data_IF_271675882296
#
_entry.id   IF_271675882296
#
_cell.length_a   1.000
_cell.length_b   1.000
_cell.length_c   1.000
_cell.angle_alpha   90.00
_cell.angle_beta   90.00
_cell.angle_gamma   90.00
#
_symmetry.space_group_name_H-M   'P 1'
#
loop_
_entity.id
_entity.type
_entity.pdbx_description
1 polymer ?
#
# COMPACT_ATOMS: atom_id res chain seq x y z
N UNK A 1 -28.92 74.81 33.29
CA UNK A 1 -28.59 73.91 34.41
C UNK A 1 -29.45 72.45 33.49
N UNK A 2 -28.41 71.68 32.85
CA UNK A 2 -29.30 70.37 32.58
C UNK A 2 -28.35 69.70 32.96
N UNK A 3 -29.03 68.27 33.78
CA UNK A 3 -28.32 67.55 34.35
C UNK A 3 -28.06 66.37 33.80
N UNK A 4 -27.05 65.61 34.02
CA UNK A 4 -26.00 64.59 32.78
C UNK A 4 -26.38 63.25 34.43
N UNK A 5 -27.25 62.17 33.55
CA UNK A 5 -27.35 61.02 34.44
C UNK A 5 -26.20 60.25 34.17
N UNK A 6 -25.25 59.51 34.31
CA UNK A 6 -24.53 58.88 34.04
C UNK A 6 -25.07 57.13 34.80
N UNK A 7 -25.85 56.20 34.35
CA UNK A 7 -25.78 55.13 34.38
C UNK A 7 -24.71 54.26 34.37
N UNK A 8 -24.27 53.62 35.49
CA UNK A 8 -23.56 52.46 35.89
C UNK A 8 -24.08 51.31 35.04
N UNK A 9 -23.34 50.22 34.76
CA UNK A 9 -24.02 48.88 34.20
C UNK A 9 -22.68 47.81 34.66
N UNK A 10 -23.00 47.19 35.64
CA UNK A 10 -22.43 45.84 36.36
C UNK A 10 -22.20 44.61 35.50
N UNK A 11 -21.36 44.40 34.81
CA UNK A 11 -21.30 43.22 34.46
C UNK A 11 -20.67 42.27 35.48
N UNK A 12 -21.21 40.93 35.66
CA UNK A 12 -21.16 40.00 36.70
C UNK A 12 -20.16 38.77 35.96
N UNK A 13 -18.79 38.66 36.12
CA UNK A 13 -17.71 37.13 35.67
C UNK A 13 -18.28 36.30 36.13
N UNK A 14 -18.74 34.89 34.84
CA UNK A 14 -19.10 33.54 35.49
C UNK A 14 -17.76 32.69 35.25
N UNK A 15 -16.76 31.96 36.41
CA UNK A 15 -15.94 31.65 35.99
C UNK A 15 -16.55 29.65 35.69
N UNK A 16 -16.14 29.90 34.56
CA UNK A 16 -15.99 28.11 34.50
C UNK A 16 -14.93 27.15 35.01
N UNK A 17 -15.40 26.01 35.34
CA UNK A 17 -15.17 25.28 35.94
C UNK A 17 -14.53 24.29 35.02
N UNK A 18 -13.52 23.77 34.76
CA UNK A 18 -13.03 22.48 33.56
C UNK A 18 -12.81 21.48 34.94
N UNK A 19 -13.36 20.56 34.16
CA UNK A 19 -13.43 18.93 34.79
C UNK A 19 -11.78 18.22 34.85
N UNK A 20 -11.23 18.04 36.34
CA UNK A 20 -10.58 17.37 36.43
C UNK A 20 -10.38 15.51 35.93
N UNK A 21 -9.47 15.19 35.21
CA UNK A 21 -9.80 13.81 35.04
C UNK A 21 -8.31 12.77 36.04
N UNK A 22 -8.93 11.77 36.67
CA UNK A 22 -8.45 10.73 37.74
C UNK A 22 -7.22 10.22 36.17
N UNK A 23 -5.55 10.20 36.59
CA UNK A 23 -4.63 10.02 35.75
C UNK A 23 -4.70 8.16 36.68
N UNK A 24 -4.28 7.39 36.11
CA UNK A 24 -4.54 5.64 36.72
C UNK A 24 -2.52 5.30 36.89
N UNK A 25 -2.25 4.50 37.83
CA UNK A 25 -1.19 4.26 38.12
C UNK A 25 -0.26 3.23 37.52
N UNK A 26 0.99 3.83 36.85
CA UNK A 26 1.58 3.08 36.41
C UNK A 26 2.68 1.76 36.71
N UNK A 27 2.44 0.66 36.95
CA UNK A 27 3.29 -0.61 37.47
C UNK A 27 4.23 -0.92 36.90
N UNK A 28 5.30 -0.78 37.13
CA UNK A 28 6.71 -0.90 36.63
C UNK A 28 7.47 -2.01 37.36
N UNK A 29 7.21 -3.34 36.77
CA UNK A 29 8.09 -5.07 36.97
C UNK A 29 9.15 -4.88 36.57
N UNK A 30 10.26 -4.62 37.49
CA UNK A 30 11.76 -4.62 37.18
C UNK A 30 11.86 -5.74 37.14
N UNK A 31 12.51 -6.93 35.87
CA UNK A 31 13.49 -8.13 36.21
C UNK A 31 14.98 -7.82 36.33
N UNK A 32 15.43 -7.60 36.74
CA UNK A 32 17.14 -7.11 36.72
C UNK A 32 17.75 -8.74 37.27
N UNK A 33 18.08 -9.70 36.03
CA UNK A 33 18.71 -10.80 36.39
C UNK A 33 20.36 -10.23 36.46
N UNK A 34 20.84 -10.82 37.43
CA UNK A 34 22.24 -10.59 37.66
C UNK A 34 22.58 -12.01 37.52
N UNK A 35 24.26 -12.14 36.91
CA UNK A 35 25.26 -13.18 36.86
C UNK A 35 25.68 -13.18 35.77
N UNK A 36 27.21 -13.36 35.57
CA UNK A 36 28.07 -13.08 36.75
C UNK A 36 29.65 -12.96 35.75
N UNK A 37 30.54 -12.23 36.50
CA UNK A 37 31.69 -11.39 36.20
C UNK A 37 32.36 -12.61 35.81
N UNK A 38 33.84 -13.32 35.11
CA UNK A 38 34.55 -14.16 35.18
C UNK A 38 35.53 -13.25 33.91
N UNK A 39 36.51 -12.88 34.63
CA UNK A 39 38.05 -12.42 33.44
C UNK A 39 38.72 -12.83 33.74
N UNK A 40 38.94 -13.53 32.46
CA UNK A 40 39.97 -14.91 31.99
C UNK A 40 40.89 -14.54 30.36
N UNK A 41 42.11 -13.65 31.12
CA UNK A 41 42.88 -13.02 29.34
C UNK A 41 43.64 -14.65 29.15
N UNK A 42 44.22 -14.91 28.19
CA UNK A 42 45.68 -15.63 27.46
C UNK A 42 44.94 -16.18 26.10
N UNK A 43 46.28 -15.34 25.73
CA UNK A 43 47.05 -15.99 24.30
C UNK A 43 46.69 -15.58 22.65
N UNK A 44 46.96 -14.75 21.65
CA UNK A 44 46.95 -14.75 20.54
C UNK A 44 47.58 -16.19 19.93
N UNK A 45 46.81 -17.03 19.41
CA UNK A 45 47.41 -17.71 18.30
C UNK A 45 46.76 -18.37 17.26
N UNK A 46 47.17 -17.78 16.03
CA UNK A 46 46.24 -18.69 14.48
C UNK A 46 46.57 -20.05 14.32
N UNK A 47 46.28 -20.60 13.98
CA UNK A 47 46.71 -21.76 12.56
C UNK A 47 45.26 -21.92 11.46
N UNK A 48 45.72 -21.87 10.29
CA UNK A 48 45.04 -22.26 9.37
C UNK A 48 44.42 -23.99 9.19
N UNK A 49 43.12 -23.73 8.95
CA UNK A 49 42.16 -24.83 9.05
C UNK A 49 41.30 -25.27 8.27
N UNK A 50 41.62 -25.73 6.87
CA UNK A 50 40.64 -26.13 6.37
C UNK A 50 39.27 -26.88 6.32
N UNK A 51 38.03 -26.50 6.37
CA UNK A 51 37.30 -27.38 6.78
C UNK A 51 36.19 -27.93 5.48
N UNK A 52 36.93 -29.47 5.22
CA UNK A 52 36.29 -30.43 4.52
C UNK A 52 34.65 -30.53 5.19
N UNK A 53 33.93 -30.32 4.57
CA UNK A 53 32.32 -31.07 5.06
C UNK A 53 32.28 -31.84 3.53
N UNK A 54 32.81 -32.95 4.02
CA UNK A 54 32.05 -34.34 2.83
C UNK A 54 30.75 -34.83 3.13
N UNK A 55 30.15 -34.49 2.30
CA UNK A 55 28.28 -35.34 1.91
C UNK A 55 28.72 -36.22 0.38
N UNK A 56 29.06 -37.56 1.24
CA UNK A 56 29.29 -38.25 -0.24
C UNK A 56 27.82 -38.92 -0.60
N UNK A 57 27.23 -39.10 -1.53
CA UNK A 57 26.53 -39.79 -2.24
C UNK A 57 26.18 -39.14 -3.82
N UNK A 58 26.82 -39.76 -4.23
CA UNK A 58 26.85 -41.02 -5.38
C UNK A 58 25.36 -40.97 -5.90
N UNK A 59 25.36 -40.08 -7.27
CA UNK A 59 25.10 -40.76 -8.55
C UNK A 59 25.37 -40.41 -9.82
N UNK A 60 25.59 -41.48 -10.71
CA UNK A 60 26.56 -41.44 -12.05
C UNK A 60 25.77 -40.59 -12.83
N UNK A 61 26.97 -40.29 -13.64
CA UNK A 61 26.94 -39.42 -15.04
C UNK A 61 26.25 -40.20 -16.72
N UNK A 62 25.21 -39.80 -17.37
CA UNK A 62 25.59 -39.65 -18.26
C UNK A 62 24.96 -38.18 -19.25
N UNK A 63 26.26 -37.98 -20.31
CA UNK A 63 26.53 -37.23 -20.96
C UNK A 63 25.41 -37.58 -22.60
N UNK A 64 24.67 -36.53 -23.07
CA UNK A 64 24.64 -36.05 -24.87
C UNK A 64 23.22 -34.83 -24.92
N UNK A 65 23.90 -34.33 -25.66
CA UNK A 65 24.18 -34.09 -26.83
C UNK A 65 23.16 -34.05 -27.61
N UNK A 66 23.12 -32.20 -27.88
CA UNK A 66 22.00 -31.88 -29.28
C UNK A 66 20.56 -32.10 -29.58
N UNK A 67 19.88 -30.96 -29.43
CA UNK A 67 19.36 -30.15 -30.86
C UNK A 67 18.21 -29.34 -30.41
N UNK A 68 18.19 -28.11 -30.76
CA UNK A 68 17.21 -27.07 -31.31
C UNK A 68 17.13 -27.58 -32.40
N UNK A 69 15.30 -27.85 -32.85
CA UNK A 69 14.70 -26.85 -33.90
C UNK A 69 13.31 -26.50 -33.65
N UNK A 70 13.10 -25.33 -34.04
CA UNK A 70 11.75 -24.53 -34.71
C UNK A 70 11.09 -23.81 -33.48
N UNK A 71 10.37 -22.39 -33.47
CA UNK A 71 10.39 -22.39 -34.78
C UNK A 71 9.50 -20.93 -34.53
N UNK A 72 9.35 -19.77 -34.75
CA UNK A 72 8.75 -18.61 -34.79
C UNK A 72 7.34 -18.82 -35.27
N UNK A 73 6.30 -18.89 -34.49
CA UNK A 73 5.03 -18.61 -34.81
C UNK A 73 4.27 -17.22 -34.10
N UNK A 74 3.38 -16.36 -34.74
CA UNK A 74 3.20 -14.98 -33.99
C UNK A 74 2.11 -15.16 -33.11
N UNK A 75 1.78 -13.86 -32.82
CA UNK A 75 -0.06 -13.41 -33.06
C UNK A 75 -0.29 -13.74 -31.32
N UNK A 76 -0.70 -12.90 -30.48
CA UNK A 76 -1.92 -12.22 -30.06
C UNK A 76 -1.28 -11.79 -28.92
N UNK A 77 -1.46 -10.68 -28.82
CA UNK A 77 -2.58 -9.52 -27.59
C UNK A 77 -2.74 -10.04 -26.21
N UNK A 78 -1.82 -9.48 -26.02
CA UNK A 78 -1.75 -9.08 -24.34
C UNK A 78 -1.34 -7.57 -23.92
N UNK A 79 -2.59 -7.28 -23.22
CA UNK A 79 -3.46 -6.52 -22.65
C UNK A 79 -2.62 -4.98 -22.21
N UNK A 80 -2.93 -3.87 -22.84
CA UNK A 80 -2.88 -2.32 -22.22
C UNK A 80 -3.59 -2.94 -21.09
N UNK A 81 -3.16 -2.84 -19.66
CA UNK A 81 -4.11 -2.71 -18.33
C UNK A 81 -3.89 -0.92 -18.05
N UNK A 82 -4.49 -0.40 -18.34
CA UNK A 82 -4.94 1.10 -17.42
C UNK A 82 -5.29 1.05 -15.94
N UNK A 83 -4.56 1.89 -15.20
CA UNK A 83 -4.64 1.64 -13.59
C UNK A 83 -6.37 1.78 -13.16
N UNK A 84 -7.19 1.72 -13.78
CA UNK A 84 -8.66 2.67 -12.89
C UNK A 84 -9.60 1.39 -13.04
N UNK A 85 -9.10 0.16 -12.18
CA UNK A 85 -10.27 -0.44 -12.24
C UNK A 85 -10.63 -0.99 -10.41
N UNK A 86 -10.09 0.36 -9.86
CA UNK A 86 -10.78 0.16 -7.92
C UNK A 86 -11.37 1.26 -7.86
N UNK A 87 -12.71 1.70 -9.07
CA UNK A 87 -13.59 2.94 -8.95
C UNK A 87 -14.85 2.71 -9.97
N UNK A 88 -15.43 1.71 -9.28
CA UNK A 88 -16.73 1.65 -9.70
C UNK A 88 -17.49 0.04 -9.29
N UNK A 89 -17.78 -0.04 -8.33
CA UNK A 89 -18.91 -0.87 -8.07
C UNK A 89 -19.37 -0.95 -6.22
N UNK A 90 -20.25 -0.10 -6.33
CA UNK A 90 -21.10 0.36 -5.24
C UNK A 90 -22.53 -0.53 -5.68
N UNK A 91 -22.32 -1.99 -5.24
CA UNK A 91 -23.87 -2.64 -5.63
C UNK A 91 -25.18 -2.15 -5.17
N UNK A 92 -26.08 -1.73 -5.60
CA UNK A 92 -27.41 -1.04 -4.93
C UNK A 92 -28.13 -2.70 -4.50
N UNK A 93 -27.90 -2.52 -3.27
CA UNK A 93 -29.08 -3.51 -2.38
C UNK A 93 -30.50 -3.78 -3.18
N UNK A 94 -30.82 -4.79 -3.25
CA UNK A 94 -32.37 -4.62 -4.24
C UNK A 94 -33.05 -4.77 -2.52
N UNK A 95 -34.04 -3.69 -2.84
CA UNK A 95 -35.41 -3.83 -2.14
C UNK A 95 -36.05 -4.19 -2.55
N UNK A 96 -37.25 -5.47 -1.93
CA UNK A 96 -38.61 -5.95 -2.24
C UNK A 96 -39.25 -4.87 -2.59
N UNK A 97 -39.56 -4.47 -3.32
CA UNK A 97 -40.87 -3.45 -3.80
C UNK A 97 -42.43 -4.47 -3.66
N UNK A 98 -42.91 -4.04 -2.50
CA UNK A 98 -44.15 -4.19 -2.61
C UNK A 98 -45.01 -3.33 -3.06
N UNK A 99 -46.25 -3.99 -4.06
CA UNK A 99 -46.74 -2.83 -4.39
C UNK A 99 -48.36 -2.30 -4.03
N UNK A 100 -47.89 -1.30 -3.82
CA UNK A 100 -49.46 -0.41 -3.31
C UNK A 100 -49.27 0.61 -4.51
N UNK A 101 -50.68 0.93 -4.86
CA UNK A 101 -51.27 1.93 -5.71
C UNK A 101 -50.76 3.25 -5.86
N UNK A 102 -50.32 3.56 -7.18
CA UNK A 102 -50.37 4.89 -7.14
C UNK A 102 -51.45 5.79 -7.09
N UNK A 103 -51.34 6.71 -6.33
CA UNK A 103 -51.77 7.72 -6.13
C UNK A 103 -50.85 9.02 -6.39
N UNK A 104 -51.09 9.65 -7.64
CA UNK A 104 -50.35 11.13 -7.71
C UNK A 104 -50.60 12.20 -6.50
N UNK A 105 -49.31 12.21 -6.21
CA UNK A 105 -49.17 13.43 -5.00
C UNK A 105 -49.42 14.82 -5.86
N UNK A 106 -49.98 15.75 -5.97
CA UNK A 106 -50.18 17.06 -6.32
C UNK A 106 -48.55 17.75 -5.66
N UNK A 107 -48.21 18.43 -7.35
CA UNK A 107 -46.60 19.07 -7.35
C UNK A 107 -47.28 20.76 -7.59
N UNK A 108 -46.48 20.80 -5.68
CA UNK A 108 -46.21 22.45 -5.78
C UNK A 108 -45.80 22.60 -4.43
N UNK A 109 -44.90 22.15 -3.42
CA UNK A 109 -44.65 22.44 -2.28
C UNK A 109 -43.83 21.95 -1.97
N UNK A 110 -42.55 20.97 -2.07
CA UNK A 110 -41.48 20.24 -1.97
C UNK A 110 -40.50 20.77 -1.96
N UNK A 111 -40.17 21.73 -2.90
CA UNK A 111 -38.63 22.27 -3.16
C UNK A 111 -37.90 23.32 -2.56
N UNK A 112 -38.53 23.75 -1.82
CA UNK A 112 -38.28 25.08 -0.89
C UNK A 112 -37.51 24.99 0.32
N UNK A 113 -38.29 24.00 0.89
CA UNK A 113 -37.65 23.28 2.43
C UNK A 113 -36.42 22.51 2.07
N UNK A 114 -35.54 22.11 1.08
CA UNK A 114 -34.55 21.76 0.37
C UNK A 114 -33.43 22.58 0.09
N UNK A 115 -34.24 23.89 -0.27
CA UNK A 115 -33.10 24.62 -1.17
C UNK A 115 -32.50 25.27 0.34
N UNK A 116 -33.61 25.68 1.45
CA UNK A 116 -32.93 26.47 2.87
C UNK A 116 -32.49 25.53 3.44
N UNK A 117 -32.65 24.59 3.81
CA UNK A 117 -31.59 23.66 4.45
C UNK A 117 -30.31 23.43 3.53
N UNK A 118 -30.34 23.39 2.02
CA UNK A 118 -28.87 23.67 1.79
C UNK A 118 -27.98 24.92 2.03
N UNK A 119 -28.92 26.25 2.03
CA UNK A 119 -28.16 27.36 2.34
C UNK A 119 -27.84 27.38 4.13
N UNK A 120 -28.40 26.84 4.96
CA UNK A 120 -28.15 26.57 6.31
C UNK A 120 -27.27 26.22 6.28
N UNK A 121 -27.03 24.87 5.63
CA UNK A 121 -25.84 23.66 5.98
C UNK A 121 -24.30 24.42 5.53
N UNK A 122 -24.70 25.33 4.26
CA UNK A 122 -23.46 26.07 3.52
C UNK A 122 -23.07 27.10 4.80
N UNK A 123 -23.93 27.75 5.38
CA UNK A 123 -23.94 28.47 6.14
C UNK A 123 -22.69 28.15 7.91
N UNK A 124 -23.62 27.18 7.58
CA UNK A 124 -23.01 26.35 9.13
C UNK A 124 -21.66 25.92 8.29
N UNK A 125 -21.50 25.33 8.10
CA UNK A 125 -19.98 24.47 6.93
C UNK A 125 -19.05 26.16 6.82
N UNK A 126 -19.24 27.21 6.56
CA UNK A 126 -18.44 28.21 6.35
C UNK A 126 -18.15 29.18 8.28
N UNK A 127 -19.17 28.94 9.07
CA UNK A 127 -18.49 28.93 10.03
C UNK A 127 -18.10 27.93 10.82
N UNK A 128 -17.91 27.00 10.87
CA UNK A 128 -17.16 26.00 11.27
C UNK A 128 -15.99 26.44 10.87
N UNK A 129 -15.36 26.93 9.51
CA UNK A 129 -14.29 27.00 8.52
C UNK A 129 -13.69 28.04 9.38
N UNK A 130 -14.20 29.22 9.43
CA UNK A 130 -13.97 30.41 10.37
C UNK A 130 -13.59 30.12 11.65
N UNK A 131 -13.84 29.07 12.41
CA UNK A 131 -14.15 28.69 13.52
C UNK A 131 -13.06 28.39 13.76
N UNK A 132 -12.63 26.77 13.33
CA UNK A 132 -11.55 25.51 13.25
C UNK A 132 -11.02 26.37 12.53
N UNK A 133 -10.56 26.10 11.43
CA UNK A 133 -9.61 26.49 10.34
C UNK A 133 -8.54 27.46 10.55
N UNK A 134 -9.33 28.93 10.17
CA UNK A 134 -8.54 30.24 10.39
C UNK A 134 -8.42 30.76 11.69
N UNK A 135 -7.14 30.38 12.02
CA UNK A 135 -6.84 31.01 13.35
C UNK A 135 -5.67 32.17 13.17
N UNK A 136 -5.76 32.72 14.30
CA UNK A 136 -5.49 34.35 14.17
C UNK A 136 -3.89 33.97 14.59
N UNK A 137 -3.83 32.83 15.60
CA UNK A 137 -1.88 32.46 15.91
C UNK A 137 -1.13 31.58 14.45
N UNK A 138 -1.96 31.28 13.30
CA UNK A 138 -1.53 31.07 12.20
C UNK A 138 -1.49 31.88 11.26
N UNK A 139 -1.32 32.74 10.43
CA UNK A 139 -1.93 33.43 9.22
C UNK A 139 -1.35 32.90 8.11
N UNK A 140 -0.82 31.60 8.03
CA UNK A 140 -1.03 30.63 6.96
C UNK A 140 -2.11 30.09 6.57
N UNK A 141 -2.67 29.55 7.59
CA UNK A 141 -4.35 29.33 7.27
C UNK A 141 -5.21 30.15 6.69
N UNK A 142 -5.00 31.34 6.73
CA UNK A 142 -5.82 32.37 5.89
C UNK A 142 -5.62 32.23 4.31
N UNK A 143 -4.84 31.64 3.93
CA UNK A 143 -4.25 31.15 2.51
C UNK A 143 -5.60 30.06 2.32
N UNK A 144 -5.92 29.47 3.05
CA UNK A 144 -6.74 28.10 2.58
C UNK A 144 -8.04 28.23 2.89
N UNK A 145 -8.69 29.24 3.95
CA UNK A 145 -9.73 30.00 3.55
C UNK A 145 -9.99 30.96 3.72
N UNK A 146 -10.91 31.92 3.15
CA UNK A 146 -11.19 33.06 2.73
C UNK A 146 -11.68 34.00 4.41
N UNK A 147 -11.72 35.26 4.24
CA UNK A 147 -12.86 35.89 4.91
C UNK A 147 -14.14 35.62 5.45
N UNK A 148 -14.98 35.10 4.09
CA UNK A 148 -16.29 34.60 4.07
C UNK A 148 -16.49 33.15 4.28
N UNK A 149 -15.51 32.53 5.03
CA UNK A 149 -15.17 31.14 5.25
C UNK A 149 -15.89 29.77 3.97
N UNK A 150 -15.17 30.73 2.91
CA UNK A 150 -15.03 29.45 1.66
C UNK A 150 -13.86 29.56 1.58
N UNK A 151 -13.70 27.77 0.96
CA UNK A 151 -12.02 27.04 0.73
C UNK A 151 -11.17 28.39 -0.50
N UNK A 152 -10.33 28.40 -0.45
CA UNK A 152 -9.49 28.54 -1.46
C UNK A 152 -9.07 27.71 -2.82
N UNK A 153 -9.88 27.59 -3.70
CA UNK A 153 -9.95 26.67 -4.25
C UNK A 153 -8.22 26.70 -5.03
N UNK A 154 -7.70 27.64 -5.19
CA UNK A 154 -6.32 27.77 -5.89
C UNK A 154 -4.99 27.15 -4.71
N UNK A 155 -5.44 27.30 -3.82
CA UNK A 155 -4.57 26.43 -2.70
C UNK A 155 -3.98 25.12 -2.76
N UNK A 156 -5.33 24.29 -3.20
CA UNK A 156 -5.45 23.13 -2.92
C UNK A 156 -5.12 22.73 -4.84
N UNK A 157 -4.79 23.77 -5.84
CA UNK A 157 -3.99 23.26 -7.09
C UNK A 157 -2.73 22.64 -6.91
N UNK A 158 -2.10 21.95 -7.55
CA UNK A 158 -0.27 22.13 -8.08
C UNK A 158 -0.29 23.74 -8.35
N UNK A 159 1.11 24.07 -7.32
CA UNK A 159 1.62 25.16 -8.29
C UNK A 159 1.34 25.23 -9.63
N UNK A 160 1.52 26.40 -10.25
CA UNK A 160 1.04 26.99 -11.78
C UNK A 160 2.06 26.12 -12.78
N UNK A 161 3.78 26.92 -11.61
CA UNK A 161 4.95 26.22 -12.39
C UNK A 161 4.97 25.00 -11.97
N UNK A 162 4.23 23.62 -11.39
CA UNK A 162 4.71 22.74 -11.40
C UNK A 162 4.86 21.81 -12.09
N UNK A 163 5.74 21.49 -12.79
CA UNK A 163 6.28 20.69 -13.74
C UNK A 163 5.96 19.13 -13.36
N UNK A 164 4.55 19.28 -14.06
CA UNK A 164 3.60 17.61 -14.29
C UNK A 164 5.17 16.79 -13.86
N UNK A 165 4.82 15.72 -13.24
CA UNK A 165 5.81 14.82 -13.52
C UNK A 165 5.12 13.92 -14.37
N UNK A 166 6.37 13.63 -14.98
CA UNK A 166 5.98 12.70 -16.40
C UNK A 166 5.90 11.51 -15.70
N UNK A 167 4.49 11.00 -15.79
CA UNK A 167 3.90 9.89 -15.13
C UNK A 167 4.66 8.77 -15.97
N UNK A 168 5.46 8.10 -14.72
CA UNK A 168 6.73 6.81 -15.80
C UNK A 168 5.08 5.77 -16.12
N UNK A 169 5.15 5.45 -17.00
CA UNK A 169 4.89 3.97 -17.45
C UNK A 169 5.95 2.84 -16.95
N UNK A 170 5.20 1.72 -16.91
CA UNK A 170 6.12 0.73 -16.91
C UNK A 170 5.26 -0.37 -18.38
N UNK A 171 6.73 -0.63 -18.93
CA UNK A 171 6.79 -0.68 -20.34
C UNK A 171 7.81 -2.34 -20.39
N UNK A 172 7.79 -2.65 -21.87
CA UNK A 172 8.19 -3.95 -22.41
C UNK A 172 9.44 -4.28 -22.11
N UNK A 173 10.13 -2.90 -22.00
CA UNK A 173 11.85 -2.65 -22.27
C UNK A 173 12.22 -2.92 -20.62
N UNK A 174 11.75 -1.84 -19.40
CA UNK A 174 11.93 -2.11 -17.62
C UNK A 174 11.23 -3.78 -17.91
N UNK A 175 10.55 -4.47 -17.72
CA UNK A 175 10.30 -5.68 -17.68
C UNK A 175 11.56 -6.44 -18.24
N UNK A 176 11.81 -6.39 -19.26
CA UNK A 176 13.00 -7.08 -19.88
C UNK A 176 14.23 -7.21 -18.91
N UNK A 177 14.72 -5.57 -18.65
CA UNK A 177 15.71 -5.37 -17.74
C UNK A 177 15.70 -5.84 -15.77
N UNK A 178 14.13 -5.95 -15.49
CA UNK A 178 14.06 -6.79 -14.45
C UNK A 178 14.27 -8.07 -14.84
N UNK A 179 14.08 -9.08 -15.71
CA UNK A 179 14.22 -10.25 -15.84
C UNK A 179 15.44 -10.20 -15.91
N UNK A 180 16.62 -9.59 -16.35
CA UNK A 180 18.01 -9.53 -16.64
C UNK A 180 18.75 -9.73 -15.50
N UNK A 181 17.76 -8.19 -14.33
CA UNK A 181 18.22 -8.02 -12.98
C UNK A 181 17.90 -9.27 -12.33
N UNK A 182 16.65 -10.11 -12.30
CA UNK A 182 16.44 -11.34 -11.30
C UNK A 182 17.72 -12.52 -11.75
N UNK A 183 17.58 -12.56 -13.05
CA UNK A 183 18.78 -13.82 -13.26
C UNK A 183 20.34 -13.27 -13.04
N UNK A 184 20.72 -12.41 -12.75
CA UNK A 184 21.92 -11.34 -12.52
C UNK A 184 22.30 -11.61 -11.43
N UNK A 185 21.24 -10.91 -10.45
CA UNK A 185 21.48 -10.94 -8.87
C UNK A 185 20.41 -11.91 -8.42
N UNK A 186 19.34 -12.53 -8.59
CA UNK A 186 18.42 -12.87 -7.79
C UNK A 186 17.23 -12.29 -7.16
N UNK A 187 16.19 -13.30 -7.12
CA UNK A 187 14.94 -11.94 -6.25
C UNK A 187 16.02 -11.71 -4.82
N UNK A 188 15.74 -10.52 -4.32
CA UNK A 188 16.45 -9.85 -2.86
C UNK A 188 16.48 -8.86 -3.51
N UNK A 189 17.73 -9.17 -4.45
CA UNK A 189 18.55 -7.99 -4.44
C UNK A 189 18.18 -7.17 -5.14
N UNK A 190 17.09 -6.20 -5.12
CA UNK A 190 16.51 -5.26 -5.84
C UNK A 190 16.90 -4.10 -5.60
N UNK A 191 17.47 -3.65 -4.89
CA UNK A 191 18.41 -2.11 -5.16
C UNK A 191 19.58 -2.44 -5.44
N UNK A 192 20.47 -3.55 -5.70
CA UNK A 192 21.29 -4.21 -7.01
C UNK A 192 20.70 -3.76 -7.99
N UNK A 193 19.43 -4.26 -8.61
CA UNK A 193 18.91 -4.02 -9.99
C UNK A 193 18.22 -2.18 -10.11
N UNK A 194 17.53 -1.63 -9.17
CA UNK A 194 17.85 -0.43 -9.22
C UNK A 194 19.07 0.35 -9.50
N UNK A 195 20.17 0.02 -8.86
CA UNK A 195 21.20 0.66 -9.61
C UNK A 195 21.77 0.69 -10.63
N UNK A 196 21.89 -0.27 -10.97
CA UNK A 196 22.62 -0.96 -12.31
C UNK A 196 21.80 -1.06 -13.67
N UNK A 197 20.10 -1.52 -14.01
CA UNK A 197 19.48 -1.62 -14.50
C UNK A 197 18.32 -0.72 -14.68
N UNK A 198 17.55 -0.27 -13.61
CA UNK A 198 16.65 0.27 -13.46
C UNK A 198 16.83 1.85 -12.80
N UNK A 199 17.49 2.43 -12.94
CA UNK A 199 18.17 3.20 -11.45
C UNK A 199 17.02 4.75 -11.07
N UNK A 200 15.93 4.56 -12.02
CA UNK A 200 14.58 5.42 -12.24
C UNK A 200 13.48 4.76 -11.52
N UNK A 201 13.85 3.52 -10.89
CA UNK A 201 12.93 2.97 -10.22
C UNK A 201 13.43 2.20 -8.62
N UNK A 202 12.35 2.43 -7.78
CA UNK A 202 13.14 2.19 -6.60
C UNK A 202 12.80 0.76 -6.09
N UNK A 203 13.76 0.20 -5.33
CA UNK A 203 13.48 -1.37 -4.99
C UNK A 203 12.64 -1.69 -4.84
N UNK A 204 11.45 -0.53 -3.97
CA UNK A 204 10.14 -1.33 -3.56
C UNK A 204 9.24 -1.45 -4.86
N UNK A 205 9.60 -0.65 -5.70
CA UNK A 205 8.97 -0.98 -6.93
C UNK A 205 9.10 -1.77 -7.88
N UNK A 206 10.23 -2.11 -7.66
CA UNK A 206 10.83 -3.27 -8.53
C UNK A 206 10.13 -4.83 -7.68
N UNK A 207 10.53 -4.77 -6.93
CA UNK A 207 9.96 -5.63 -5.19
C UNK A 207 7.91 -5.85 -5.64
N UNK A 208 7.57 -5.12 -5.51
CA UNK A 208 6.25 -4.92 -6.21
C UNK A 208 5.59 -5.53 -7.63
N UNK A 209 6.27 -5.08 -9.08
CA UNK A 209 6.47 -5.68 -9.82
C UNK A 209 7.01 -6.79 -10.11
N UNK A 210 8.01 -7.70 -9.13
CA UNK A 210 8.61 -8.28 -8.96
C UNK A 210 7.29 -9.94 -9.23
N UNK A 211 6.53 -9.09 -8.04
CA UNK A 211 5.51 -9.90 -7.68
C UNK A 211 4.68 -10.50 -8.70
N UNK A 212 4.35 -10.03 -9.92
CA UNK A 212 3.39 -9.61 -10.48
C UNK A 212 4.19 -10.38 -11.44
N UNK A 213 4.86 -10.30 -11.93
CA UNK A 213 5.66 -11.31 -12.85
C UNK A 213 6.18 -12.53 -12.13
N UNK A 214 6.24 -12.84 -11.33
CA UNK A 214 6.47 -14.43 -10.51
C UNK A 214 5.12 -15.00 -10.22
N UNK A 215 4.40 -14.26 -10.31
CA UNK A 215 2.91 -14.55 -9.83
C UNK A 215 2.78 -14.81 -8.62
N UNK A 216 2.91 -14.16 -7.64
CA UNK A 216 3.11 -14.60 -6.18
C UNK A 216 3.34 -13.41 -5.26
N UNK A 217 2.58 -12.90 -4.26
CA UNK A 217 2.66 -11.99 -3.03
C UNK A 217 4.25 -12.24 -2.48
N UNK A 218 4.12 -13.61 -2.01
CA UNK A 218 5.48 -13.37 -0.49
C UNK A 218 6.83 -14.24 -1.60
N UNK A 219 7.86 -12.85 -1.85
CA UNK A 219 9.11 -13.75 -2.78
C UNK A 219 10.11 -14.07 -1.58
N UNK A 220 10.09 -14.38 -0.50
CA UNK A 220 10.92 -14.81 0.85
C UNK A 220 11.20 -16.15 0.34
N UNK A 221 10.45 -16.92 0.11
CA UNK A 221 10.39 -18.21 -0.53
C UNK A 221 11.44 -18.34 -1.82
N UNK A 222 11.67 -17.62 -2.54
CA UNK A 222 12.46 -16.77 -3.92
C UNK A 222 13.78 -16.07 -2.88
N UNK A 223 14.55 -16.21 -1.79
CA UNK A 223 15.36 -15.68 -1.61
C UNK A 223 16.52 -15.94 -2.04
N UNK A 224 17.05 -14.62 -3.16
CA UNK A 224 18.41 -16.13 -3.76
C UNK A 224 18.31 -16.61 -4.88
N UNK A 225 17.03 -16.77 -5.44
CA UNK A 225 16.55 -17.49 -6.40
C UNK A 225 16.73 -16.64 -7.44
N UNK A 226 17.57 -17.60 -8.52
CA UNK A 226 17.86 -17.07 -9.99
C UNK A 226 17.09 -17.83 -10.64
N UNK A 227 16.50 -17.30 -11.95
CA UNK A 227 16.05 -17.44 -13.19
C UNK A 227 15.91 -16.83 -14.08
N UNK A 228 15.79 -17.43 -15.57
CA UNK A 228 16.07 -16.95 -16.64
C UNK A 228 14.43 -16.47 -16.88
N UNK A 229 14.16 -15.70 -18.21
CA UNK A 229 12.68 -15.36 -18.30
C UNK A 229 11.51 -16.98 -18.38
N UNK A 230 12.45 -17.87 -19.20
CA UNK A 230 11.47 -18.91 -19.23
C UNK A 230 10.99 -19.67 -17.56
N UNK A 231 11.87 -19.85 -16.99
CA UNK A 231 11.89 -20.52 -15.65
C UNK A 231 10.54 -19.47 -15.14
N UNK A 232 10.97 -18.24 -15.15
CA UNK A 232 10.03 -16.90 -14.03
C UNK A 232 8.68 -17.45 -14.59
N UNK A 233 8.82 -17.65 -16.01
CA UNK A 233 7.01 -17.64 -16.31
C UNK A 233 6.38 -19.20 -16.40
N UNK A 234 7.38 -19.91 -16.08
CA UNK A 234 6.98 -21.50 -15.11
C UNK A 234 6.65 -21.24 -14.30
N UNK A 235 7.19 -20.25 -13.05
CA UNK A 235 7.06 -20.00 -11.68
C UNK A 235 5.11 -19.44 -11.85
N UNK A 236 5.05 -17.98 -12.53
CA UNK A 236 4.24 -17.68 -13.06
C UNK A 236 2.73 -18.43 -12.96
N UNK A 237 3.11 -19.13 -13.99
CA UNK A 237 1.73 -20.38 -14.90
C UNK A 237 1.74 -21.68 -13.53
N UNK A 238 2.30 -21.79 -12.51
CA UNK A 238 2.37 -22.61 -11.26
C UNK A 238 1.85 -22.17 -10.81
N UNK A 239 2.25 -20.71 -10.20
CA UNK A 239 1.41 -19.78 -9.40
C UNK A 239 0.17 -19.68 -9.02
N UNK A 240 -0.19 -19.60 -10.69
CA UNK A 240 -1.55 -19.15 -10.93
C UNK A 240 -2.41 -20.29 -11.50
N UNK A 241 -1.85 -21.78 -11.53
CA UNK A 241 -2.63 -22.96 -11.62
C UNK A 241 -3.09 -23.34 -10.24
N UNK A 242 -2.39 -22.84 -9.41
CA UNK A 242 -2.56 -22.81 -7.17
C UNK A 242 -3.18 -22.14 -6.85
N UNK A 243 -3.12 -20.61 -7.43
CA UNK A 243 -4.43 -19.55 -6.86
C UNK A 243 -5.40 -20.07 -7.84
N UNK A 244 -5.79 -20.38 -8.71
CA UNK A 244 -7.03 -20.42 -9.64
C UNK A 244 -7.73 -21.49 -9.02
N UNK A 245 -6.80 -22.72 -8.30
CA UNK A 245 -7.31 -24.26 -7.78
C UNK A 245 -8.18 -23.84 -6.31
N UNK A 246 -7.90 -22.96 -5.80
CA UNK A 246 -7.88 -22.78 -4.59
C UNK A 246 -8.80 -21.50 -3.72
N UNK A 247 -9.28 -20.57 -5.48
CA UNK A 247 -9.19 -19.57 -5.20
C UNK A 247 -8.63 -18.47 -4.59
N UNK A 248 -7.24 -18.44 -4.29
CA UNK A 248 -6.29 -17.63 -4.18
C UNK A 248 -5.76 -16.86 -4.71
N UNK A 249 -5.86 -16.64 -5.91
CA UNK A 249 -5.85 -15.32 -7.35
C UNK A 249 -6.16 -14.10 -7.25
N UNK A 250 -5.36 -13.58 -6.46
CA UNK A 250 -5.92 -12.34 -6.53
C UNK A 250 -4.86 -10.95 -7.13
N UNK A 251 -5.47 -10.23 -7.84
CA UNK A 251 -4.81 -8.88 -9.16
C UNK A 251 -3.60 -9.94 -9.37
N UNK A 252 -3.82 -10.85 -9.97
CA UNK A 252 -2.70 -11.87 -10.73
C UNK A 252 -1.55 -12.09 -9.99
N UNK A 253 -1.96 -12.13 -8.60
CA UNK A 253 -0.75 -13.28 -7.79
C UNK A 253 -1.47 -13.95 -6.80
N UNK A 254 -0.32 -14.67 -6.25
CA UNK A 254 -1.10 -16.16 -5.79
C UNK A 254 -0.60 -15.62 -3.76
N UNK A 255 -2.01 -15.34 -3.24
CA UNK A 255 -1.99 -14.61 -2.15
C UNK A 255 -2.37 -16.26 -0.97
N UNK A 256 -1.66 -15.55 0.35
CA UNK A 256 -2.00 -16.82 1.13
C UNK A 256 -3.15 -17.13 1.80
N UNK A 257 -4.07 -18.10 2.03
CA UNK A 257 -5.13 -18.56 2.94
C UNK A 257 -4.64 -18.77 4.43
N UNK A 258 -5.62 -18.23 4.81
CA UNK A 258 -5.31 -18.36 6.58
C UNK A 258 -5.38 -20.00 6.63
N UNK A 259 -6.16 -20.77 6.28
CA UNK A 259 -6.19 -22.33 6.23
C UNK A 259 -4.67 -23.01 6.09
N UNK A 260 -3.83 -22.11 6.01
CA UNK A 260 -3.07 -22.69 5.26
C UNK A 260 -2.44 -23.78 3.83
N UNK A 261 -3.34 -24.03 3.36
CA UNK A 261 -3.77 -25.18 2.28
C UNK A 261 -3.10 -24.51 0.75
N UNK A 262 -2.64 -22.90 0.79
CA UNK A 262 -1.86 -22.34 -0.65
C UNK A 262 -0.58 -22.85 -0.29
N UNK A 263 0.25 -22.75 1.04
CA UNK A 263 1.99 -23.02 1.61
C UNK A 263 1.64 -24.82 1.17
N UNK A 264 0.76 -25.37 2.21
CA UNK A 264 1.15 -27.14 1.66
C UNK A 264 0.65 -26.97 0.04
N UNK A 265 -0.12 -26.73 -1.15
CA UNK A 265 -0.05 -26.90 -2.43
C UNK A 265 1.33 -26.97 -3.09
N UNK A 266 2.06 -25.40 -2.64
CA UNK A 266 3.34 -24.90 -3.16
C UNK A 266 4.40 -25.97 -2.90
N UNK A 267 4.17 -26.41 -1.30
CA UNK A 267 5.26 -27.03 -0.51
C UNK A 267 4.89 -28.71 -1.71
N UNK A 268 4.04 -29.34 -1.49
CA UNK A 268 3.59 -30.61 -2.67
C UNK A 268 4.23 -30.12 -4.30
N UNK A 269 3.80 -29.26 -4.92
CA UNK A 269 4.40 -28.80 -6.25
C UNK A 269 6.18 -28.58 -5.86
N UNK A 270 6.43 -28.20 -5.11
CA UNK A 270 8.10 -28.04 -4.71
C UNK A 270 8.90 -29.22 -4.72
N UNK A 271 7.81 -30.04 -4.23
CA UNK A 271 8.47 -31.10 -4.18
C UNK A 271 8.59 -32.48 -5.88
N UNK A 272 7.42 -31.94 -6.61
CA UNK A 272 7.44 -32.25 -7.84
C UNK A 272 8.30 -31.76 -8.73
N UNK A 273 8.40 -30.51 -8.75
CA UNK A 273 9.33 -29.99 -9.80
C UNK A 273 9.79 -28.29 -8.59
N UNK A 274 10.66 -28.49 -8.04
CA UNK A 274 11.50 -27.36 -7.36
C UNK A 274 11.86 -26.08 -8.55
N UNK A 275 11.80 -24.96 -7.59
CA UNK A 275 12.37 -23.77 -8.57
C UNK A 275 13.77 -23.54 -8.77
#
# INVERSE_FOLDING_TARGET
MNFIVIAAATIASAASAAPVFPVAPVSSSSNVNSGAFDNGSVSNVSPVGSNSNSWNNGFNAHQNVVANPWGNAGSSTFNNWNNNAWNNHVRPYPVPYCGMATQQPTQSSIDTSSSEFWRQKQEWIKQMRLQFSRRPEFPETHSMVDDEGMLNQEYFQPPKDAVPAVERKWGDDEKRKLLEGIEKYGIGHFREISETLLPQWSGNDLRMKTIRVMGRQNLQLYKDWRGNAESVQREYERNKEIGLRLGAWKGGALVYDDDGLVLQAIEESNKANPP
#
